data_IF_048916190072
#
_entry.id   IF_048916190072
#
_cell.length_a   1.000
_cell.length_b   1.000
_cell.length_c   1.000
_cell.angle_alpha   90.00
_cell.angle_beta   90.00
_cell.angle_gamma   90.00
#
_symmetry.space_group_name_H-M   'P 1'
#
loop_
_entity.id
_entity.type
_entity.pdbx_description
1 polymer ?
#
# COMPACT_ATOMS: atom_id res chain seq x y z
N UNK A 1 3.89 -5.88 -19.36
CA UNK A 1 4.39 -6.67 -18.06
C UNK A 1 4.33 -7.69 -18.50
N UNK A 2 5.76 -8.54 -17.96
CA UNK A 2 6.07 -10.13 -18.21
C UNK A 2 4.85 -10.79 -17.54
N UNK A 3 4.64 -12.15 -18.44
CA UNK A 3 3.78 -12.87 -18.74
C UNK A 3 5.03 -14.17 -17.96
N UNK A 4 3.76 -15.52 -17.00
CA UNK A 4 5.12 -16.47 -17.48
C UNK A 4 4.11 -17.53 -17.95
N UNK A 5 5.59 -18.09 -18.89
CA UNK A 5 4.80 -19.01 -19.70
C UNK A 5 5.63 -20.46 -19.43
N UNK A 6 4.59 -21.55 -19.89
CA UNK A 6 4.96 -22.64 -19.66
C UNK A 6 5.52 -23.38 -20.34
N UNK A 7 5.50 -23.17 -21.96
CA UNK A 7 6.00 -23.37 -22.62
C UNK A 7 6.92 -22.54 -23.78
N UNK A 8 7.42 -22.59 -24.21
CA UNK A 8 8.97 -21.67 -24.49
C UNK A 8 8.10 -21.10 -26.41
N UNK A 9 8.48 -19.96 -26.72
CA UNK A 9 7.73 -19.09 -27.96
C UNK A 9 7.95 -19.94 -28.79
N UNK A 10 7.72 -20.33 -29.53
CA UNK A 10 7.42 -21.11 -30.97
C UNK A 10 8.85 -20.49 -32.05
N UNK A 11 8.28 -18.71 -32.30
CA UNK A 11 9.51 -18.16 -32.81
C UNK A 11 10.58 -17.93 -32.33
N UNK A 12 10.37 -17.32 -31.32
CA UNK A 12 11.35 -16.61 -30.43
C UNK A 12 11.94 -17.38 -29.56
N UNK A 13 11.62 -18.49 -29.34
CA UNK A 13 12.12 -19.80 -28.31
C UNK A 13 12.60 -19.06 -27.14
N UNK A 14 12.01 -17.84 -26.52
CA UNK A 14 12.21 -17.74 -25.09
C UNK A 14 11.13 -18.42 -24.53
N UNK A 15 11.26 -18.73 -22.88
CA UNK A 15 10.83 -19.63 -22.13
C UNK A 15 10.79 -19.03 -20.70
N UNK A 16 9.51 -19.43 -20.11
CA UNK A 16 10.03 -18.55 -18.19
C UNK A 16 8.81 -17.35 -18.48
N UNK A 17 9.69 -16.68 -17.88
CA UNK A 17 9.04 -15.03 -17.75
C UNK A 17 9.37 -14.44 -18.71
N UNK A 18 8.49 -13.69 -19.56
CA UNK A 18 8.57 -12.91 -21.18
C UNK A 18 7.40 -11.91 -21.05
N UNK A 19 7.59 -10.89 -22.22
CA UNK A 19 7.01 -10.12 -22.56
C UNK A 19 6.31 -10.32 -23.91
N UNK A 20 5.82 -11.23 -24.10
CA UNK A 20 5.16 -11.42 -25.21
C UNK A 20 4.52 -13.09 -25.25
N UNK A 21 2.95 -12.87 -25.46
CA UNK A 21 2.01 -14.08 -25.81
C UNK A 21 2.53 -14.75 -26.77
N UNK A 22 1.80 -16.17 -27.40
CA UNK A 22 1.40 -16.65 -28.52
C UNK A 22 1.34 -16.29 -30.20
N UNK A 23 0.37 -15.07 -29.43
CA UNK A 23 -0.03 -14.28 -30.23
C UNK A 23 0.83 -13.29 -30.97
N UNK A 24 1.41 -12.69 -29.97
CA UNK A 24 2.60 -11.53 -30.41
C UNK A 24 3.62 -12.30 -31.11
N UNK A 25 4.14 -13.51 -30.89
CA UNK A 25 5.20 -14.52 -30.63
C UNK A 25 4.86 -14.62 -32.81
N UNK A 26 3.46 -14.99 -32.76
CA UNK A 26 3.39 -15.44 -34.53
C UNK A 26 3.05 -13.99 -34.96
N UNK A 27 2.79 -12.98 -34.43
CA UNK A 27 2.85 -11.64 -35.37
C UNK A 27 4.28 -11.03 -35.55
N UNK A 28 5.26 -11.65 -34.97
CA UNK A 28 6.92 -10.87 -35.09
C UNK A 28 7.30 -12.07 -36.01
N UNK A 29 6.27 -13.56 -36.09
CA UNK A 29 6.96 -14.16 -36.65
C UNK A 29 6.42 -14.08 -38.27
N UNK A 30 5.36 -13.30 -38.41
CA UNK A 30 5.31 -12.59 -39.85
C UNK A 30 5.68 -11.29 -40.48
N UNK A 31 6.17 -10.24 -39.28
CA UNK A 31 6.73 -9.21 -39.77
C UNK A 31 8.55 -9.39 -40.14
N UNK A 32 8.85 -10.85 -38.90
CA UNK A 32 10.08 -10.96 -39.69
C UNK A 32 10.36 -11.75 -41.32
N UNK A 33 9.22 -12.34 -41.39
CA UNK A 33 9.09 -13.22 -42.90
C UNK A 33 8.89 -11.76 -43.73
N UNK A 34 7.99 -11.19 -43.68
CA UNK A 34 8.11 -9.59 -44.58
C UNK A 34 9.43 -8.77 -44.72
N UNK A 35 10.43 -8.98 -44.14
CA UNK A 35 11.70 -8.52 -44.29
C UNK A 35 12.21 -9.42 -45.45
N UNK A 36 12.03 -10.26 -45.62
CA UNK A 36 12.37 -10.95 -46.85
C UNK A 36 14.36 -11.29 -47.25
N UNK A 37 15.01 -11.60 -45.81
CA UNK A 37 16.19 -11.51 -46.08
C UNK A 37 16.63 -12.90 -46.50
N UNK A 38 17.88 -13.08 -47.52
CA UNK A 38 18.17 -14.13 -47.97
C UNK A 38 19.30 -14.86 -47.39
N UNK A 39 20.14 -14.34 -46.29
CA UNK A 39 21.32 -14.32 -46.19
C UNK A 39 21.13 -14.88 -44.82
N UNK A 40 20.99 -16.42 -43.85
CA UNK A 40 21.09 -16.98 -43.03
C UNK A 40 21.61 -16.71 -41.92
N UNK A 41 22.85 -15.80 -42.00
CA UNK A 41 23.52 -15.55 -40.82
C UNK A 41 22.84 -14.18 -40.37
N UNK A 42 23.05 -13.20 -40.99
CA UNK A 42 21.90 -11.77 -41.33
C UNK A 42 20.56 -11.94 -40.67
N UNK A 43 19.52 -13.35 -41.12
CA UNK A 43 18.05 -13.67 -40.51
C UNK A 43 18.38 -13.95 -38.82
N UNK A 44 19.36 -14.64 -39.09
CA UNK A 44 19.32 -15.25 -37.44
C UNK A 44 19.55 -14.07 -36.61
N UNK A 45 20.38 -12.97 -36.78
CA UNK A 45 20.35 -11.77 -35.99
C UNK A 45 19.60 -10.85 -36.12
N UNK A 46 18.79 -10.55 -37.39
CA UNK A 46 17.27 -9.69 -37.21
C UNK A 46 16.37 -10.41 -36.21
N UNK A 47 16.35 -11.96 -36.60
CA UNK A 47 15.28 -12.92 -35.40
C UNK A 47 15.60 -12.36 -33.79
N UNK A 48 17.00 -12.28 -33.56
CA UNK A 48 17.47 -12.10 -32.41
C UNK A 48 16.47 -10.81 -31.79
N UNK A 49 17.62 -9.71 -32.34
CA UNK A 49 16.82 -7.90 -32.69
C UNK A 49 15.50 -8.02 -32.46
N UNK A 50 14.63 -8.69 -32.81
CA UNK A 50 13.31 -8.45 -33.02
C UNK A 50 12.39 -9.49 -31.87
N UNK A 51 12.78 -10.89 -31.76
CA UNK A 51 12.59 -11.42 -29.90
C UNK A 51 12.99 -10.78 -29.09
N UNK A 52 14.21 -9.66 -29.25
CA UNK A 52 14.18 -9.10 -27.35
C UNK A 52 13.19 -7.97 -27.34
N UNK A 53 11.82 -7.76 -27.94
CA UNK A 53 10.33 -7.31 -27.56
C UNK A 53 10.09 -7.87 -26.27
N UNK A 54 9.94 -9.43 -26.80
CA UNK A 54 9.74 -10.72 -25.57
C UNK A 54 10.80 -10.99 -24.65
N UNK A 55 11.51 -10.30 -24.43
CA UNK A 55 12.88 -10.56 -23.01
C UNK A 55 11.67 -9.73 -21.73
N UNK A 56 12.11 -10.14 -20.82
CA UNK A 56 11.04 -9.91 -19.60
C UNK A 56 11.48 -8.32 -19.31
N UNK A 57 12.75 -7.76 -19.45
CA UNK A 57 13.47 -6.39 -19.78
C UNK A 57 13.38 -5.45 -20.82
N UNK A 58 11.96 -5.87 -21.80
CA UNK A 58 12.24 -5.44 -23.01
C UNK A 58 12.10 -4.02 -23.34
N UNK A 59 11.00 -3.67 -21.66
CA UNK A 59 11.31 -1.86 -21.68
C UNK A 59 12.78 -0.83 -21.54
N UNK A 60 13.24 -2.06 -21.02
CA UNK A 60 14.75 -1.04 -20.16
C UNK A 60 15.61 -1.35 -22.28
N UNK A 61 15.28 -2.76 -22.37
CA UNK A 61 16.19 -2.20 -24.14
C UNK A 61 15.96 -1.52 -25.08
N UNK A 62 14.44 -1.18 -24.55
CA UNK A 62 13.54 0.14 -25.71
C UNK A 62 13.54 1.34 -25.08
N UNK A 63 14.29 1.68 -24.31
CA UNK A 63 14.69 3.38 -23.93
C UNK A 63 15.82 3.67 -23.69
N UNK A 64 15.64 4.79 -24.12
CA UNK A 64 17.43 5.52 -23.79
C UNK A 64 16.63 7.18 -23.94
N UNK A 65 17.40 8.17 -23.27
CA UNK A 65 17.71 9.73 -22.66
C UNK A 65 16.47 10.16 -23.96
N UNK A 66 16.20 9.87 -25.31
CA UNK A 66 15.90 10.76 -25.97
C UNK A 66 13.94 9.82 -26.50
N UNK A 67 13.92 8.64 -25.30
CA UNK A 67 12.25 8.22 -25.77
C UNK A 67 12.23 6.87 -25.96
N UNK A 68 11.30 6.22 -26.31
CA UNK A 68 11.34 4.85 -27.02
C UNK A 68 11.49 4.80 -28.25
N UNK A 69 12.49 3.56 -28.58
CA UNK A 69 12.49 3.09 -29.97
C UNK A 69 11.70 1.76 -30.28
N UNK A 70 12.22 2.02 -31.69
CA UNK A 70 11.04 0.34 -32.26
C UNK A 70 12.42 -0.91 -32.03
N UNK A 71 13.66 -0.84 -32.18
CA UNK A 71 14.79 -1.67 -32.04
C UNK A 71 15.23 -1.48 -30.59
N UNK A 72 15.98 -2.61 -30.04
CA UNK A 72 16.48 -2.65 -28.98
C UNK A 72 17.99 -2.25 -29.26
N UNK A 73 18.11 -0.87 -27.56
CA UNK A 73 19.82 -0.66 -27.48
C UNK A 73 20.94 -1.98 -27.89
N UNK A 74 21.74 -2.16 -28.92
CA UNK A 74 22.24 -3.06 -28.97
C UNK A 74 23.53 -2.81 -28.39
N UNK A 75 24.39 -3.95 -28.18
CA UNK A 75 25.56 -3.72 -27.30
C UNK A 75 26.84 -3.42 -27.91
N UNK A 76 27.30 -2.44 -27.58
CA UNK A 76 28.41 -1.49 -28.18
C UNK A 76 29.52 -1.08 -27.51
N UNK A 77 30.71 -1.73 -28.13
CA UNK A 77 31.67 -1.70 -27.22
C UNK A 77 32.79 -0.73 -27.75
N UNK A 78 32.97 0.03 -27.80
CA UNK A 78 33.90 1.31 -28.83
C UNK A 78 34.89 1.44 -27.37
N UNK A 79 36.52 0.82 -27.86
CA UNK A 79 37.35 0.94 -26.98
C UNK A 79 38.01 1.32 -25.67
N UNK A 80 38.09 0.49 -24.77
CA UNK A 80 39.03 0.61 -23.62
C UNK A 80 39.34 -0.46 -23.43
N UNK A 81 40.63 -1.18 -23.79
CA UNK A 81 41.67 -2.28 -23.66
C UNK A 81 41.93 -1.53 -22.09
N UNK A 82 41.19 -1.48 -21.22
CA UNK A 82 42.23 -1.42 -19.54
C UNK A 82 43.41 -2.25 -19.52
N UNK A 83 44.16 -2.16 -19.17
CA UNK A 83 45.49 -2.98 -19.13
C UNK A 83 45.56 -4.18 -17.90
N UNK A 84 44.68 -4.53 -17.47
CA UNK A 84 44.08 -5.31 -16.24
C UNK A 84 42.82 -6.39 -16.17
N UNK A 85 43.15 -7.49 -16.48
CA UNK A 85 42.37 -8.43 -16.54
C UNK A 85 42.26 -9.18 -17.66
N UNK A 86 42.79 -10.16 -18.45
CA UNK A 86 42.59 -11.09 -19.37
C UNK A 86 41.93 -12.42 -18.86
N UNK A 87 40.78 -12.52 -19.25
CA UNK A 87 40.06 -13.38 -20.22
C UNK A 87 39.96 -13.27 -21.31
N UNK A 88 40.46 -14.01 -22.31
CA UNK A 88 40.19 -14.05 -23.85
C UNK A 88 39.03 -15.21 -23.98
N UNK A 89 38.29 -14.23 -24.64
CA UNK A 89 37.17 -14.91 -24.77
C UNK A 89 35.81 -13.73 -25.79
N UNK A 90 35.59 -13.94 -26.78
CA UNK A 90 35.70 -13.41 -27.84
C UNK A 90 33.97 -12.18 -27.60
N UNK A 91 34.40 -10.93 -26.94
CA UNK A 91 33.88 -9.81 -26.85
C UNK A 91 33.39 -9.12 -28.20
N UNK A 92 32.32 -9.93 -29.00
CA UNK A 92 32.32 -9.54 -30.17
C UNK A 92 30.99 -8.52 -29.57
N UNK A 93 31.13 -6.81 -29.88
CA UNK A 93 29.91 -5.96 -29.98
C UNK A 93 28.80 -6.69 -30.56
N UNK A 94 27.61 -6.75 -30.11
CA UNK A 94 26.09 -7.01 -30.95
C UNK A 94 26.03 -6.18 -32.42
N UNK A 95 26.11 -4.61 -31.82
CA UNK A 95 26.12 -3.61 -32.93
C UNK A 95 26.80 -4.36 -33.85
N UNK A 96 28.22 -4.06 -33.89
CA UNK A 96 29.00 -4.55 -35.04
C UNK A 96 29.11 -5.91 -35.40
N UNK A 97 28.83 -7.06 -35.03
CA UNK A 97 28.50 -8.16 -35.71
C UNK A 97 27.20 -8.13 -36.44
N UNK A 98 26.00 -7.52 -36.15
CA UNK A 98 25.14 -6.85 -36.79
C UNK A 98 25.67 -6.40 -38.25
N UNK A 99 26.42 -5.48 -37.59
CA UNK A 99 26.32 -4.47 -39.19
C UNK A 99 27.13 -5.09 -39.98
N UNK A 100 28.56 -6.38 -39.18
CA UNK A 100 29.35 -6.68 -40.33
C UNK A 100 28.63 -7.73 -41.09
N UNK A 101 27.64 -8.93 -40.46
CA UNK A 101 27.01 -9.51 -41.16
C UNK A 101 25.90 -9.24 -42.01
N UNK A 102 25.29 -8.54 -41.84
CA UNK A 102 23.94 -7.73 -42.32
C UNK A 102 24.67 -6.46 -43.11
N UNK A 103 25.54 -5.67 -43.11
CA UNK A 103 25.74 -4.63 -44.07
C UNK A 103 25.74 -4.35 -45.34
N UNK A 104 25.62 -4.82 -45.96
CA UNK A 104 25.11 -5.12 -47.18
C UNK A 104 24.33 -6.25 -48.08
N UNK A 105 23.88 -7.00 -46.88
CA UNK A 105 22.69 -7.73 -47.83
C UNK A 105 21.12 -6.55 -47.46
N UNK A 106 20.23 -7.19 -48.25
CA UNK A 106 18.96 -6.59 -49.04
C UNK A 106 18.20 -6.37 -47.72
N UNK A 107 17.31 -5.73 -47.17
CA UNK A 107 16.35 -5.89 -46.08
C UNK A 107 14.94 -5.09 -46.24
N UNK A 108 14.11 -5.59 -46.73
CA UNK A 108 13.10 -5.32 -46.96
C UNK A 108 12.21 -4.58 -45.66
N UNK A 109 12.07 -3.09 -45.73
CA UNK A 109 11.43 -2.48 -44.66
C UNK A 109 12.09 -2.67 -43.50
N UNK A 110 13.61 -2.22 -43.84
CA UNK A 110 14.78 -2.18 -42.74
C UNK A 110 14.23 -1.73 -41.16
N UNK A 111 14.16 -2.55 -40.13
CA UNK A 111 14.41 -2.05 -39.16
C UNK A 111 15.27 -0.82 -38.46
N UNK A 112 16.17 -0.46 -39.17
CA UNK A 112 17.25 0.46 -39.21
C UNK A 112 16.76 1.66 -39.74
N UNK A 113 16.26 1.87 -40.93
CA UNK A 113 16.12 2.86 -41.47
C UNK A 113 15.85 4.12 -41.03
N UNK A 114 16.57 5.04 -40.84
CA UNK A 114 16.18 6.52 -40.95
C UNK A 114 14.93 7.41 -40.59
N UNK A 115 14.54 7.48 -39.86
CA UNK A 115 12.97 8.35 -40.00
C UNK A 115 13.64 9.48 -41.37
N UNK A 116 12.59 9.76 -42.05
CA UNK A 116 12.29 10.14 -43.69
C UNK A 116 11.71 11.90 -42.64
N UNK A 117 12.43 12.68 -43.11
CA UNK A 117 12.43 14.04 -42.49
C UNK A 117 11.13 14.72 -43.49
N UNK A 118 10.12 14.97 -42.86
CA UNK A 118 9.49 16.03 -43.53
C UNK A 118 7.74 15.34 -43.45
N UNK A 119 7.44 13.98 -42.56
CA UNK A 119 5.91 13.56 -42.64
C UNK A 119 5.13 13.18 -41.01
N UNK A 120 4.37 14.12 -41.18
CA UNK A 120 3.80 13.87 -39.92
C UNK A 120 2.92 12.05 -39.91
N UNK A 121 3.71 11.34 -39.39
CA UNK A 121 3.05 9.88 -39.40
C UNK A 121 4.19 9.64 -40.03
N UNK A 122 5.28 8.22 -39.52
CA UNK A 122 5.89 8.07 -39.15
C UNK A 122 5.79 6.98 -40.46
N UNK A 123 6.00 7.66 -42.16
CA UNK A 123 6.05 6.19 -43.33
C UNK A 123 7.28 6.38 -43.77
N UNK A 124 7.75 4.84 -43.33
CA UNK A 124 9.21 4.11 -43.91
C UNK A 124 9.11 3.77 -45.45
N UNK A 125 10.65 4.18 -45.95
CA UNK A 125 10.83 2.93 -46.91
C UNK A 125 10.26 1.80 -47.19
N UNK A 126 9.46 1.35 -47.93
CA UNK A 126 8.82 -0.35 -48.23
C UNK A 126 9.74 -0.30 -49.22
N UNK A 127 11.06 0.12 -49.47
CA UNK A 127 11.99 -0.34 -50.84
C UNK A 127 12.94 -1.36 -50.14
N UNK A 128 13.65 -2.30 -50.70
CA UNK A 128 14.83 -3.30 -50.12
C UNK A 128 15.82 -2.22 -50.46
N UNK A 129 16.66 -2.23 -48.71
CA UNK A 129 17.77 -1.48 -48.64
C UNK A 129 18.79 -2.06 -47.95
N UNK A 130 19.98 -1.95 -48.10
CA UNK A 130 21.42 -2.04 -46.83
C UNK A 130 21.56 -1.22 -46.26
N UNK A 131 22.29 -1.77 -45.24
CA UNK A 131 22.72 -1.02 -43.70
C UNK A 131 23.66 -0.25 -44.56
N UNK A 132 24.40 -0.16 -45.11
CA UNK A 132 25.56 0.71 -46.01
C UNK A 132 24.42 2.09 -46.82
N UNK A 133 23.86 1.25 -47.09
CA UNK A 133 23.71 2.21 -48.06
C UNK A 133 22.48 3.73 -47.21
N UNK A 134 21.94 3.16 -45.90
CA UNK A 134 21.07 4.03 -44.77
C UNK A 134 22.19 4.90 -44.48
N UNK A 135 23.49 4.35 -43.74
CA UNK A 135 24.22 4.89 -42.90
C UNK A 135 25.64 5.03 -43.33
N UNK A 136 26.31 5.89 -43.15
CA UNK A 136 28.10 6.40 -43.42
C UNK A 136 29.12 5.55 -42.71
N UNK A 137 28.65 4.80 -41.67
CA UNK A 137 29.57 4.02 -41.51
C UNK A 137 29.21 3.31 -39.98
N UNK A 138 29.99 1.90 -40.15
CA UNK A 138 29.79 1.24 -39.01
C UNK A 138 29.25 2.44 -36.98
N UNK A 139 30.27 3.16 -37.56
CA UNK A 139 30.06 4.27 -36.49
C UNK A 139 29.07 5.07 -36.04
N UNK A 140 28.78 5.55 -37.09
CA UNK A 140 27.07 6.00 -36.95
C UNK A 140 25.88 5.60 -36.53
N UNK A 141 26.13 3.78 -37.33
CA UNK A 141 25.58 3.17 -37.53
C UNK A 141 25.19 2.62 -35.56
N UNK A 142 25.80 2.48 -34.85
CA UNK A 142 26.25 1.93 -33.72
C UNK A 142 26.32 3.17 -32.66
N UNK A 143 26.88 4.29 -33.09
CA UNK A 143 26.54 5.56 -32.33
C UNK A 143 24.47 5.85 -32.05
N UNK A 144 23.95 5.35 -33.06
CA UNK A 144 22.77 5.55 -33.31
C UNK A 144 21.87 4.63 -32.21
N UNK A 145 22.35 3.07 -32.41
CA UNK A 145 21.66 2.42 -32.19
C UNK A 145 22.22 1.10 -31.27
N UNK A 146 23.50 1.69 -30.68
CA UNK A 146 24.54 0.95 -29.78
C UNK A 146 24.14 1.63 -28.77
N UNK A 147 24.01 0.79 -27.33
CA UNK A 147 24.23 1.53 -25.76
C UNK A 147 25.96 2.23 -25.36
N UNK A 148 25.57 2.97 -24.58
CA UNK A 148 26.63 3.31 -23.86
C UNK A 148 27.50 2.33 -22.73
N UNK A 149 29.03 2.03 -22.40
CA UNK A 149 29.15 1.41 -20.93
C UNK A 149 28.28 1.45 -20.04
N UNK A 150 27.33 2.37 -19.61
CA UNK A 150 26.52 2.02 -18.46
C UNK A 150 24.77 1.77 -18.42
N UNK A 151 24.68 1.72 -20.56
CA UNK A 151 23.74 0.91 -20.93
C UNK A 151 23.41 -0.20 -20.53
N UNK A 152 21.61 -0.66 -20.16
CA UNK A 152 21.28 -2.08 -20.15
C UNK A 152 21.43 -2.04 -22.02
N UNK A 153 21.90 -3.53 -22.68
CA UNK A 153 21.98 -3.31 -24.10
C UNK A 153 21.70 -5.05 -23.95
N UNK A 154 21.39 -5.21 -25.61
CA UNK A 154 21.43 -6.45 -26.34
C UNK A 154 22.35 -7.14 -26.73
N UNK A 155 22.44 -8.43 -26.23
CA UNK A 155 24.06 -9.38 -26.83
C UNK A 155 23.38 -10.68 -26.73
N UNK A 156 22.77 -11.02 -27.81
CA UNK A 156 21.92 -12.52 -28.23
C UNK A 156 21.25 -12.99 -26.96
N UNK A 157 21.60 -12.89 -25.92
CA UNK A 157 21.00 -13.70 -24.67
C UNK A 157 19.94 -13.25 -24.09
N UNK A 158 19.06 -13.37 -23.29
CA UNK A 158 18.24 -12.88 -22.39
C UNK A 158 18.84 -11.93 -21.24
N UNK A 159 18.61 -10.33 -20.89
CA UNK A 159 19.67 -9.72 -19.94
C UNK A 159 18.85 -10.37 -18.52
N UNK A 160 19.94 -11.07 -18.31
CA UNK A 160 20.14 -11.04 -16.59
C UNK A 160 20.57 -9.57 -15.46
N UNK A 161 19.98 -9.38 -14.69
CA UNK A 161 20.54 -8.36 -13.97
C UNK A 161 20.88 -9.10 -12.90
N UNK A 162 22.06 -9.00 -12.51
CA UNK A 162 22.48 -9.52 -11.02
C UNK A 162 21.55 -8.80 -10.09
N UNK A 163 20.88 -9.54 -9.20
CA UNK A 163 19.72 -9.29 -8.15
C UNK A 163 20.93 -8.26 -7.56
N UNK A 164 21.21 -7.53 -7.21
CA UNK A 164 21.51 -6.42 -6.32
C UNK A 164 20.16 -6.19 -6.27
N UNK A 165 19.68 -6.31 -5.02
CA UNK A 165 18.59 -6.06 -4.16
C UNK A 165 18.32 -4.58 -4.36
N UNK A 166 16.72 -5.19 -4.77
CA UNK A 166 16.24 -3.70 -5.50
C UNK A 166 16.26 -3.05 -4.87
N UNK A 167 16.66 -2.04 -5.06
CA UNK A 167 16.48 -0.64 -4.87
C UNK A 167 14.98 -0.16 -4.50
N UNK A 168 14.12 -0.34 -3.54
CA UNK A 168 12.60 0.28 -3.74
C UNK A 168 12.80 1.02 -4.80
N UNK A 169 11.56 0.94 -5.54
CA UNK A 169 11.41 1.97 -6.30
C UNK A 169 11.46 3.63 -6.00
N UNK A 170 12.05 4.44 -6.71
CA UNK A 170 12.73 5.76 -6.57
C UNK A 170 11.01 6.75 -5.90
N UNK A 171 9.97 6.17 -5.99
CA UNK A 171 8.66 6.77 -5.97
C UNK A 171 7.30 5.90 -5.29
N UNK A 172 6.81 6.84 -4.80
CA UNK A 172 5.38 5.88 -4.44
C UNK A 172 4.44 6.09 -5.45
N UNK A 173 3.84 4.87 -6.00
CA UNK A 173 2.68 4.60 -6.68
C UNK A 173 1.15 4.56 -5.24
N UNK A 174 -0.14 5.12 -5.91
CA UNK A 174 -1.31 5.63 -5.18
C UNK A 174 -2.16 4.46 -6.43
N UNK A 175 -2.85 3.52 -5.37
CA UNK A 175 -3.87 2.56 -6.38
C UNK A 175 -5.24 2.71 -5.26
N UNK A 176 -6.20 3.13 -5.72
CA UNK A 176 -7.55 3.44 -5.72
C UNK A 176 -8.19 1.92 -5.25
N UNK A 177 -8.24 1.49 -4.18
CA UNK A 177 -8.84 0.04 -3.50
C UNK A 177 -10.23 0.18 -3.53
N UNK A 178 -11.18 1.21 -3.06
CA UNK A 178 -12.26 1.44 -3.22
C UNK A 178 -12.87 2.86 -3.50
N UNK A 179 -14.58 2.80 -2.99
CA UNK A 179 -14.70 4.26 -2.98
C UNK A 179 -15.08 4.68 -1.80
N UNK A 180 -15.18 3.69 -0.75
CA UNK A 180 -15.77 3.74 0.72
C UNK A 180 -14.33 4.80 1.83
N UNK A 181 -15.18 5.47 2.37
CA UNK A 181 -14.50 6.33 3.77
C UNK A 181 -14.02 5.12 4.69
N UNK A 182 -12.73 5.11 4.83
CA UNK A 182 -12.41 4.33 5.73
C UNK A 182 -11.21 5.42 6.28
N UNK A 183 -11.10 5.16 7.95
CA UNK A 183 -10.73 5.92 8.82
C UNK A 183 -9.56 5.34 9.88
N UNK A 184 -9.66 3.89 9.66
CA UNK A 184 -8.41 2.82 10.38
C UNK A 184 -8.15 2.02 9.38
N UNK A 185 -7.27 1.49 9.43
CA UNK A 185 -6.62 0.20 9.04
C UNK A 185 -5.59 -0.26 9.84
N UNK A 186 -6.23 -1.34 10.55
CA UNK A 186 -5.29 -1.88 11.17
C UNK A 186 -4.44 -3.63 10.49
N UNK A 187 -3.54 -4.22 10.94
CA UNK A 187 -2.75 -5.06 10.34
C UNK A 187 -3.57 -6.42 11.41
N UNK A 188 -3.83 -7.39 10.49
CA UNK A 188 -4.44 -9.06 11.57
C UNK A 188 -3.24 -9.31 12.30
N UNK A 189 -3.42 -9.97 13.46
CA UNK A 189 -2.82 -9.57 14.63
C UNK A 189 -1.72 -10.95 14.25
N UNK A 190 -2.25 -11.70 13.75
CA UNK A 190 -1.61 -13.20 13.42
C UNK A 190 -0.63 -13.21 12.09
N UNK A 191 -0.33 -11.93 11.90
CA UNK A 191 0.68 -12.03 10.54
C UNK A 191 0.46 -12.34 9.27
N UNK A 192 -1.00 -12.81 9.01
CA UNK A 192 -1.62 -13.36 7.48
C UNK A 192 -1.49 -11.76 6.79
N UNK A 193 -1.05 -11.60 5.55
CA UNK A 193 -1.91 -11.00 4.34
C UNK A 193 -3.16 -10.26 4.60
N UNK A 194 -4.20 -9.92 5.89
CA UNK A 194 -4.79 -9.43 6.12
C UNK A 194 -5.10 -7.86 7.06
N UNK A 195 -5.98 -7.39 6.99
CA UNK A 195 -6.03 -6.08 7.39
C UNK A 195 -7.44 -5.64 8.08
N UNK A 196 -8.01 -5.27 9.26
CA UNK A 196 -9.18 -4.96 9.24
C UNK A 196 -9.14 -3.03 9.12
N UNK A 197 -10.11 -2.77 8.34
CA UNK A 197 -10.61 -1.47 7.95
C UNK A 197 -11.53 -1.33 8.81
N UNK A 198 -12.13 0.22 8.45
CA UNK A 198 -12.98 0.59 9.35
C UNK A 198 -13.39 2.67 8.96
N UNK A 199 -14.66 2.22 9.12
CA UNK A 199 -15.44 3.87 8.45
C UNK A 199 -16.00 4.35 10.03
N UNK A 200 -15.80 5.79 9.52
CA UNK A 200 -16.76 6.42 10.78
C UNK A 200 -17.89 6.10 11.49
N UNK A 201 -18.64 5.43 9.84
CA UNK A 201 -20.36 5.16 10.90
C UNK A 201 -20.33 4.00 11.62
N UNK A 202 -19.44 3.15 12.17
CA UNK A 202 -19.18 1.74 12.52
C UNK A 202 -19.43 0.38 12.38
N UNK A 203 -18.68 0.36 11.18
CA UNK A 203 -18.21 -0.36 10.35
C UNK A 203 -17.17 -0.87 10.23
N UNK A 204 -16.67 -2.60 10.51
CA UNK A 204 -15.44 -2.78 9.71
C UNK A 204 -15.44 -4.24 9.06
N UNK A 205 -14.56 -4.08 8.30
CA UNK A 205 -14.21 -5.23 7.18
C UNK A 205 -13.01 -5.54 7.40
N UNK A 206 -12.72 -7.16 7.06
CA UNK A 206 -11.73 -7.58 6.88
C UNK A 206 -11.03 -7.36 5.22
N UNK A 207 -9.89 -6.67 4.96
CA UNK A 207 -9.05 -6.67 4.01
C UNK A 207 -8.28 -7.50 3.20
N UNK A 208 -7.93 -8.16 2.19
CA UNK A 208 -6.89 -9.25 1.69
C UNK A 208 -5.78 -8.42 1.45
N UNK A 209 -4.88 -8.50 1.60
CA UNK A 209 -3.55 -7.70 1.21
C UNK A 209 -3.11 -8.95 -0.09
N UNK A 210 -2.86 -8.77 -0.91
CA UNK A 210 -1.79 -9.34 -1.98
C UNK A 210 -0.33 -9.28 -1.70
N UNK A 211 0.38 -10.29 -2.24
CA UNK A 211 1.42 -10.57 -2.17
C UNK A 211 2.41 -9.59 -2.68
N UNK A 212 2.85 -9.76 -2.24
CA UNK A 212 4.40 -8.48 -2.59
C UNK A 212 4.87 -8.75 -3.98
N UNK A 213 4.81 -8.08 -4.98
CA UNK A 213 4.89 -8.33 -6.29
C UNK A 213 4.20 -9.21 -7.32
N UNK A 214 2.82 -9.78 -6.35
CA UNK A 214 1.69 -10.85 -7.17
C UNK A 214 0.80 -9.95 -8.32
N UNK A 215 0.71 -8.70 -8.65
CA UNK A 215 -0.41 -7.57 -9.25
C UNK A 215 -1.22 -7.75 -8.58
N UNK A 216 -1.43 -9.08 -7.53
CA UNK A 216 -2.84 -8.65 -7.09
C UNK A 216 -3.21 -6.94 -6.71
N UNK A 217 -4.24 -7.17 -6.25
CA UNK A 217 -4.47 -5.69 -5.43
C UNK A 217 -5.56 -5.54 -4.17
N UNK A 218 -5.50 -5.25 -3.73
CA UNK A 218 -6.09 -4.97 -1.81
C UNK A 218 -7.24 -5.02 -2.24
N UNK A 219 -8.26 -6.33 -1.73
CA UNK A 219 -9.63 -6.28 -1.83
C UNK A 219 -10.02 -6.08 -0.36
N UNK A 220 -11.64 -5.79 -0.53
CA UNK A 220 -12.72 -5.53 0.60
C UNK A 220 -13.79 -6.22 0.41
N UNK A 221 -14.56 -7.02 1.24
CA UNK A 221 -15.81 -7.53 0.50
C UNK A 221 -16.83 -6.70 1.30
N UNK A 222 -17.12 -5.16 1.14
CA UNK A 222 -17.65 -4.37 1.83
C UNK A 222 -19.73 -4.69 2.23
N UNK A 223 -20.12 -6.20 1.64
CA UNK A 223 -21.29 -6.30 1.93
C UNK A 223 -21.35 -7.52 2.94
N UNK A 224 -20.27 -8.08 3.33
CA UNK A 224 -19.91 -8.86 4.48
C UNK A 224 -18.87 -7.96 5.90
N UNK A 225 -19.70 -7.05 5.91
CA UNK A 225 -18.64 -6.52 7.54
C UNK A 225 -18.20 -7.75 8.62
N UNK A 226 -17.45 -7.53 8.70
CA UNK A 226 -16.55 -8.21 10.44
C UNK A 226 -17.41 -7.99 11.41
N UNK A 227 -17.84 -6.72 11.30
CA UNK A 227 -18.52 -6.06 12.78
C UNK A 227 -19.07 -4.88 11.85
N UNK A 228 -20.68 -4.77 12.69
CA UNK A 228 -21.35 -3.40 12.24
C UNK A 228 -22.07 -3.40 13.83
N UNK A 229 -21.72 -2.04 14.02
CA UNK A 229 -21.97 -1.91 15.48
C UNK A 229 -22.51 -0.16 14.58
N UNK A 230 -22.83 0.39 13.56
CA UNK A 230 -23.31 1.71 13.21
C UNK A 230 -25.05 1.95 13.86
N UNK A 231 -25.67 1.22 14.44
CA UNK A 231 -27.01 1.83 15.32
C UNK A 231 -26.18 2.15 17.03
N UNK A 232 -25.29 1.85 17.61
CA UNK A 232 -24.61 2.24 18.29
C UNK A 232 -24.49 3.90 18.32
N UNK A 233 -23.08 3.73 17.44
CA UNK A 233 -22.45 5.00 16.94
C UNK A 233 -22.99 6.14 16.53
N UNK A 234 -22.56 7.20 17.20
CA UNK A 234 -23.20 8.68 16.85
C UNK A 234 -22.31 8.61 15.76
N UNK A 235 -22.66 8.77 14.43
CA UNK A 235 -21.87 9.22 13.19
C UNK A 235 -22.78 10.68 12.99
N UNK A 236 -21.03 11.29 12.61
CA UNK A 236 -21.15 12.68 12.23
C UNK A 236 -19.96 12.96 11.76
N UNK A 237 -19.87 14.34 11.31
CA UNK A 237 -18.14 15.09 10.69
C UNK A 237 -17.31 14.54 12.19
N UNK A 238 -17.81 15.21 13.07
CA UNK A 238 -17.09 15.05 14.40
C UNK A 238 -16.53 13.70 15.10
N UNK A 239 -17.53 12.69 14.59
CA UNK A 239 -18.08 11.58 15.63
C UNK A 239 -18.27 10.37 15.02
N UNK A 240 -17.51 9.61 15.37
CA UNK A 240 -17.83 8.30 14.90
C UNK A 240 -17.12 6.96 15.78
N UNK A 241 -16.90 5.83 14.96
CA UNK A 241 -15.73 4.88 15.38
C UNK A 241 -14.49 5.32 14.96
N UNK A 242 -13.87 6.14 16.10
CA UNK A 242 -12.66 6.77 15.76
C UNK A 242 -11.23 5.79 15.80
N UNK A 243 -11.21 4.86 16.40
CA UNK A 243 -9.91 3.77 16.91
C UNK A 243 -10.24 2.72 17.13
N UNK A 244 -9.75 1.32 16.89
CA UNK A 244 -9.63 0.05 16.70
C UNK A 244 -7.85 -0.43 17.32
N UNK A 245 -8.31 -1.14 17.95
CA UNK A 245 -7.03 -1.81 18.72
C UNK A 245 -7.16 -3.36 18.83
N UNK A 246 -6.25 -4.48 18.77
CA UNK A 246 -6.53 -5.95 18.89
C UNK A 246 -5.69 -5.63 19.83
N UNK A 247 -6.19 -6.66 21.01
CA UNK A 247 -5.21 -7.29 22.50
C UNK A 247 -3.99 -7.97 21.68
N UNK A 248 -2.80 -7.82 22.26
CA UNK A 248 -1.78 -8.38 22.14
C UNK A 248 -1.57 -9.91 21.70
N UNK A 249 -2.49 -10.55 22.58
CA UNK A 249 -2.71 -11.61 22.49
C UNK A 249 -4.05 -12.25 21.93
N UNK A 250 -4.70 -11.61 20.94
CA UNK A 250 -5.78 -11.57 20.04
C UNK A 250 -5.59 -12.94 19.51
N UNK A 251 -4.89 -13.43 19.08
CA UNK A 251 -4.81 -14.63 17.98
C UNK A 251 -4.83 -15.92 19.09
N UNK A 252 -4.52 -15.59 20.23
CA UNK A 252 -5.79 -16.57 21.33
C UNK A 252 -6.83 -16.32 22.29
N UNK A 253 -6.99 -15.00 22.25
CA UNK A 253 -7.88 -14.87 23.02
C UNK A 253 -9.47 -14.24 22.16
N UNK A 254 -9.21 -13.48 21.11
CA UNK A 254 -10.06 -12.94 20.21
C UNK A 254 -10.49 -11.54 20.34
N UNK A 255 -10.12 -10.90 21.57
CA UNK A 255 -10.32 -9.68 22.12
C UNK A 255 -9.77 -8.50 21.33
N UNK A 256 -10.53 -7.84 20.96
CA UNK A 256 -10.22 -6.28 20.62
C UNK A 256 -11.06 -5.22 20.95
N UNK A 257 -10.77 -4.20 20.97
CA UNK A 257 -11.10 -2.77 21.24
C UNK A 257 -11.79 -1.84 20.36
N UNK A 258 -12.78 -0.90 20.32
CA UNK A 258 -13.36 0.02 19.44
C UNK A 258 -13.38 1.52 20.57
N UNK A 259 -12.86 2.27 20.04
CA UNK A 259 -13.08 4.00 20.41
C UNK A 259 -13.89 4.48 19.19
N UNK A 260 -15.56 4.84 20.13
CA UNK A 260 -16.46 5.06 19.32
C UNK A 260 -17.32 6.53 20.43
N UNK A 261 -17.83 6.96 19.53
CA UNK A 261 -19.09 8.03 20.18
C UNK A 261 -20.11 7.73 19.99
N UNK A 262 -21.13 7.92 21.09
CA UNK A 262 -22.78 7.26 21.21
C UNK A 262 -23.24 8.99 21.69
N UNK A 263 -24.64 8.67 22.17
CA UNK A 263 -25.77 9.68 21.90
C UNK A 263 -26.66 8.99 23.56
N UNK A 264 -26.40 9.71 24.77
CA UNK A 264 -27.23 9.19 25.52
C UNK A 264 -28.86 9.12 25.77
N UNK A 265 -29.34 10.00 24.75
CA UNK A 265 -30.24 10.37 24.43
C UNK A 265 -31.10 9.09 23.42
N UNK A 266 -30.12 8.17 22.94
CA UNK A 266 -30.45 7.54 21.71
C UNK A 266 -30.16 6.05 22.63
N UNK A 267 -29.23 5.71 23.44
CA UNK A 267 -28.78 4.50 24.14
C UNK A 267 -28.70 4.86 25.13
N UNK A 268 -29.41 4.27 26.06
CA UNK A 268 -29.92 4.25 27.55
C UNK A 268 -28.19 3.82 28.24
N UNK A 269 -27.75 2.88 27.32
CA UNK A 269 -26.11 1.92 27.95
C UNK A 269 -25.23 3.45 27.63
N UNK A 270 -24.80 4.27 26.98
CA UNK A 270 -24.75 5.53 26.64
C UNK A 270 -24.34 6.20 27.79
N UNK A 271 -23.86 5.85 29.04
CA UNK A 271 -23.96 6.87 30.27
C UNK A 271 -22.44 6.77 30.60
N UNK A 272 -21.90 8.14 31.47
CA UNK A 272 -20.38 8.39 31.92
C UNK A 272 -20.96 9.52 32.61
N UNK A 273 -19.75 9.82 33.39
CA UNK A 273 -19.47 11.42 33.77
C UNK A 273 -19.09 12.16 32.98
N UNK A 274 -19.61 13.51 33.17
CA UNK A 274 -19.54 14.45 32.23
C UNK A 274 -18.02 15.04 32.43
N UNK A 275 -17.09 15.09 31.81
CA UNK A 275 -16.06 15.74 31.63
C UNK A 275 -15.43 16.96 32.33
N UNK A 276 -16.20 17.76 32.33
CA UNK A 276 -16.64 18.67 32.91
C UNK A 276 -17.26 18.70 34.12
N UNK A 277 -17.33 18.38 35.01
CA UNK A 277 -17.46 18.50 36.40
C UNK A 277 -16.78 19.47 37.66
N UNK A 278 -17.45 19.03 38.89
CA UNK A 278 -16.71 20.13 39.93
C UNK A 278 -15.57 19.53 39.87
N UNK A 279 -14.78 18.36 40.05
CA UNK A 279 -13.38 18.09 40.27
C UNK A 279 -12.24 18.80 38.92
N UNK A 280 -12.99 19.34 37.83
CA UNK A 280 -12.03 20.06 37.12
C UNK A 280 -12.47 21.45 37.31
N UNK A 281 -13.27 21.74 38.41
CA UNK A 281 -13.49 23.05 38.40
C UNK A 281 -14.51 23.95 36.85
N UNK A 282 -15.56 23.01 36.62
CA UNK A 282 -15.92 22.83 35.45
C UNK A 282 -17.59 22.84 35.71
N UNK A 283 -18.65 23.90 35.43
CA UNK A 283 -20.11 23.93 36.24
C UNK A 283 -20.95 23.38 34.33
N UNK A 284 -21.67 22.13 34.10
CA UNK A 284 -22.04 21.64 32.61
C UNK A 284 -23.30 22.23 32.39
N UNK A 285 -23.49 23.34 34.03
CA UNK A 285 -24.70 23.92 33.07
C UNK A 285 -24.71 25.64 32.63
N UNK A 286 -23.04 25.61 32.76
CA UNK A 286 -22.86 27.37 32.80
C UNK A 286 -21.89 27.04 31.11
N UNK A 287 -22.18 25.95 30.60
CA UNK A 287 -21.14 25.66 29.56
C UNK A 287 -22.58 25.61 28.60
N UNK A 288 -22.24 27.07 27.27
CA UNK A 288 -23.00 27.52 26.28
C UNK A 288 -23.82 25.83 25.47
N UNK A 289 -25.10 25.62 25.24
CA UNK A 289 -25.34 24.51 24.48
C UNK A 289 -24.20 25.03 22.27
N UNK A 290 -24.01 24.19 22.42
CA UNK A 290 -23.71 23.15 20.88
C UNK A 290 -24.33 23.09 19.80
N UNK A 291 -24.50 23.71 19.11
CA UNK A 291 -25.58 23.72 17.89
C UNK A 291 -26.72 22.92 18.29
N UNK A 292 -27.16 23.09 19.61
CA UNK A 292 -28.81 23.05 20.43
C UNK A 292 -28.36 21.67 21.11
N UNK A 293 -27.11 20.96 20.50
CA UNK A 293 -26.85 19.90 21.92
C UNK A 293 -26.64 20.37 23.35
N UNK A 294 -26.98 19.72 24.27
CA UNK A 294 -26.77 20.04 25.73
C UNK A 294 -25.75 19.44 26.10
N UNK A 295 -24.58 19.82 26.51
CA UNK A 295 -23.23 19.89 27.45
C UNK A 295 -23.39 18.21 27.65
N UNK A 296 -22.02 17.06 27.26
CA UNK A 296 -22.46 16.09 28.01
C UNK A 296 -23.82 15.53 27.80
N UNK A 297 -24.29 15.55 26.71
CA UNK A 297 -25.13 14.47 25.96
C UNK A 297 -24.56 13.33 25.24
N UNK A 298 -23.50 13.69 24.65
CA UNK A 298 -22.47 12.41 23.50
C UNK A 298 -21.37 12.23 24.70
N UNK A 299 -20.73 11.01 24.61
CA UNK A 299 -19.81 10.48 25.41
C UNK A 299 -18.81 10.05 24.11
N UNK A 300 -17.70 10.09 24.67
CA UNK A 300 -16.35 8.69 24.22
C UNK A 300 -16.65 8.03 24.49
N UNK A 301 -16.29 6.79 24.20
CA UNK A 301 -16.36 5.31 24.84
C UNK A 301 -15.41 4.95 24.49
N UNK A 302 -14.71 4.01 25.24
CA UNK A 302 -13.89 2.17 25.03
C UNK A 302 -14.35 1.30 25.13
N UNK A 303 -14.68 0.67 24.45
CA UNK A 303 -15.41 -0.94 25.06
C UNK A 303 -14.53 -2.01 24.09
N UNK A 304 -14.73 -3.44 24.89
CA UNK A 304 -13.97 -4.52 24.16
C UNK A 304 -14.84 -5.40 23.82
N UNK A 305 -15.10 -6.12 22.73
CA UNK A 305 -15.67 -6.86 22.21
C UNK A 305 -14.72 -7.96 21.61
N UNK A 306 -15.41 -9.25 21.13
CA UNK A 306 -15.07 -10.65 20.83
C UNK A 306 -15.61 -10.89 19.62
N UNK A 307 -14.44 -11.80 19.09
CA UNK A 307 -14.47 -12.37 17.29
C UNK A 307 -15.29 -13.44 17.77
N UNK A 308 -16.08 -14.32 16.55
CA UNK A 308 -16.87 -14.94 16.55
C UNK A 308 -16.19 -16.33 16.18
N UNK A 309 -14.99 -16.83 17.10
CA UNK A 309 -14.37 -17.72 16.26
C UNK A 309 -14.41 -18.98 17.32
N UNK A 310 -14.20 -20.23 16.91
CA UNK A 310 -14.43 -21.32 18.07
C UNK A 310 -13.04 -20.84 19.27
N UNK A 311 -13.31 -21.60 20.54
CA UNK A 311 -12.15 -21.11 21.37
C UNK A 311 -10.87 -21.61 20.95
N UNK A 312 -10.70 -22.86 20.16
CA UNK A 312 -9.30 -22.69 19.78
C UNK A 312 -8.73 -22.06 18.64
N UNK A 313 -9.42 -21.36 17.94
CA UNK A 313 -8.95 -20.27 16.24
C UNK A 313 -9.63 -19.34 16.46
N UNK A 314 -9.47 -17.88 17.53
CA UNK A 314 -10.28 -16.70 17.30
C UNK A 314 -9.99 -16.07 16.17
N UNK A 315 -8.76 -16.20 16.23
CA UNK A 315 -7.85 -15.55 14.66
C UNK A 315 -8.37 -16.03 13.50
N UNK A 316 -9.14 -17.08 13.20
CA UNK A 316 -9.78 -16.82 11.93
C UNK A 316 -10.75 -16.82 11.59
N UNK A 317 -11.61 -16.04 12.45
CA UNK A 317 -13.26 -15.54 12.57
C UNK A 317 -13.35 -14.65 11.32
N UNK A 318 -14.35 -14.70 10.85
CA UNK A 318 -14.30 -13.88 9.67
C UNK A 318 -15.46 -12.82 10.37
N UNK A 319 -15.83 -12.57 11.27
CA UNK A 319 -17.13 -11.98 11.93
C UNK A 319 -17.01 -11.80 13.62
N UNK A 320 -17.09 -10.73 14.30
CA UNK A 320 -17.46 -10.64 15.31
C UNK A 320 -19.17 -9.90 16.15
N UNK A 321 -19.03 -10.46 17.23
CA UNK A 321 -20.13 -10.19 18.52
C UNK A 321 -20.52 -8.87 18.24
N UNK A 322 -21.63 -7.91 17.47
CA UNK A 322 -21.58 -6.81 17.55
C UNK A 322 -22.09 -5.86 18.99
N UNK A 323 -22.53 -7.09 20.32
CA UNK A 323 -22.63 -6.35 21.56
C UNK A 323 -21.00 -6.86 22.20
N UNK A 324 -21.33 -5.41 23.25
CA UNK A 324 -19.79 -5.05 24.21
C UNK A 324 -19.55 -6.23 24.98
N UNK A 325 -18.56 -6.40 24.95
CA UNK A 325 -18.54 -7.30 25.85
C UNK A 325 -17.99 -7.09 27.71
N UNK A 326 -17.51 -5.96 27.75
CA UNK A 326 -16.84 -4.94 28.44
C UNK A 326 -16.78 -3.26 28.26
N UNK A 327 -17.28 -2.37 29.25
CA UNK A 327 -17.41 -0.89 29.09
C UNK A 327 -15.95 -0.35 29.58
N UNK A 328 -14.93 -0.36 29.04
CA UNK A 328 -13.24 -0.03 29.48
C UNK A 328 -13.13 1.43 30.13
N UNK A 329 -13.91 2.09 29.08
CA UNK A 329 -14.11 3.78 29.36
C UNK A 329 -15.21 4.48 28.55
N UNK A 330 -15.64 5.17 29.75
CA UNK A 330 -17.10 5.87 29.03
C UNK A 330 -16.59 7.74 29.70
N UNK A 331 -16.87 8.86 28.91
CA UNK A 331 -16.56 10.21 29.20
C UNK A 331 -17.80 11.10 28.95
N UNK A 332 -18.47 11.84 28.96
CA UNK A 332 -19.49 12.86 28.81
C UNK A 332 -18.75 13.69 28.30
N UNK A 333 -19.27 14.21 26.48
CA UNK A 333 -18.28 15.24 26.15
C UNK A 333 -19.01 17.02 26.22
N UNK A 334 -17.98 17.78 26.49
CA UNK A 334 -18.82 18.89 27.07
C UNK A 334 -19.35 20.04 25.69
N UNK A 335 -18.53 19.50 24.24
CA UNK A 335 -18.50 20.14 23.34
C UNK A 335 -18.74 18.97 22.32
N UNK A 336 -18.73 19.34 20.93
CA UNK A 336 -18.84 18.81 19.54
C UNK A 336 -17.34 18.39 19.21
N UNK A 337 -16.67 19.45 19.18
CA UNK A 337 -15.51 18.81 18.88
C UNK A 337 -13.95 18.17 19.69
N UNK A 338 -13.09 18.16 18.80
CA UNK A 338 -11.73 18.56 19.61
C UNK A 338 -11.64 17.03 20.30
N UNK A 339 -12.05 15.75 19.93
CA UNK A 339 -12.26 14.98 21.02
C UNK A 339 -11.47 13.44 20.99
N UNK A 340 -10.57 13.86 19.50
CA UNK A 340 -9.80 12.74 18.93
C UNK A 340 -10.26 11.37 19.42
N UNK A 341 -9.49 10.56 19.87
CA UNK A 341 -10.00 8.61 20.18
C UNK A 341 -9.12 8.02 19.68
N UNK A 342 -7.84 8.02 19.53
CA UNK A 342 -7.43 6.91 18.84
C UNK A 342 -7.24 6.06 19.88
N UNK A 343 -6.75 4.96 19.61
CA UNK A 343 -6.67 3.77 20.72
C UNK A 343 -5.14 2.53 19.66
N UNK A 344 -4.63 2.22 20.74
CA UNK A 344 -3.37 1.34 20.18
C UNK A 344 -3.05 0.72 21.54
N UNK A 345 -2.25 -0.64 21.62
CA UNK A 345 -1.55 -1.10 22.43
C UNK A 345 -0.46 -0.53 22.59
N UNK A 346 0.36 -0.56 23.59
CA UNK A 346 1.88 -0.40 23.61
C UNK A 346 2.69 -1.61 23.75
N UNK A 347 3.51 -1.80 22.34
CA UNK A 347 4.51 -2.95 22.75
C UNK A 347 5.22 -3.70 23.29
N UNK A 348 5.70 -2.27 24.35
CA UNK A 348 6.81 -2.92 25.27
C UNK A 348 6.40 -3.10 26.82
N UNK A 349 4.61 -2.65 26.99
CA UNK A 349 3.88 -2.33 28.50
C UNK A 349 2.67 -3.42 28.29
N UNK A 350 2.02 -3.70 27.20
CA UNK A 350 0.96 -3.88 27.11
C UNK A 350 -0.10 -3.76 27.31
N UNK A 351 -0.79 -2.42 27.91
CA UNK A 351 -1.11 -1.16 27.88
C UNK A 351 -2.21 -0.50 26.79
N UNK A 352 -3.74 -0.67 26.97
CA UNK A 352 -3.84 0.44 26.07
C UNK A 352 -4.13 1.51 25.94
N UNK A 353 -3.38 2.48 25.45
CA UNK A 353 -3.30 4.03 24.85
C UNK A 353 -4.13 4.44 24.46
N UNK A 354 -4.71 5.25 24.61
CA UNK A 354 -6.17 6.35 24.75
C UNK A 354 -5.99 7.66 24.37
N UNK A 355 -5.99 8.68 23.06
CA UNK A 355 -5.47 10.02 22.61
C UNK A 355 -6.94 10.47 23.09
N UNK A 356 -7.09 11.10 23.81
CA UNK A 356 -8.31 12.29 24.27
C UNK A 356 -7.60 13.75 23.92
N UNK A 357 -8.28 14.47 23.11
CA UNK A 357 -8.02 16.03 22.86
C UNK A 357 -8.48 16.55 23.46
N UNK A 358 -8.56 18.23 23.15
CA UNK A 358 -8.95 18.88 24.25
C UNK A 358 -10.33 19.29 24.79
N UNK A 359 -11.20 18.92 23.58
CA UNK A 359 -12.66 18.61 23.87
C UNK A 359 -13.37 19.84 23.48
N UNK A 360 -12.74 20.64 22.86
CA UNK A 360 -12.66 22.37 22.23
C UNK A 360 -13.25 22.46 20.79
N UNK A 361 -14.47 22.99 20.50
CA UNK A 361 -14.40 23.69 19.21
C UNK A 361 -13.23 24.79 18.42
N UNK A 362 -12.84 25.39 19.87
CA UNK A 362 -11.49 26.91 19.51
C UNK A 362 -11.27 26.76 21.18
N UNK A 363 -9.81 27.08 21.01
CA UNK A 363 -8.87 28.30 21.82
C UNK A 363 -8.67 27.54 23.43
N UNK A 364 -9.32 26.49 23.26
CA UNK A 364 -9.60 25.81 25.14
C UNK A 364 -10.12 26.47 25.82
N UNK A 365 -11.46 26.94 25.99
CA UNK A 365 -11.89 28.31 26.77
C UNK A 365 -11.73 27.43 28.35
N UNK A 366 -12.03 26.76 28.65
CA UNK A 366 -11.80 25.81 29.67
C UNK A 366 -10.68 25.43 30.49
N UNK A 367 -9.54 25.45 29.42
CA UNK A 367 -8.35 25.18 29.94
C UNK A 367 -8.46 23.76 29.95
N UNK A 368 -8.51 22.66 29.46
CA UNK A 368 -9.27 21.33 30.10
C UNK A 368 -7.97 20.97 29.57
N UNK A 369 -7.10 20.58 28.62
CA UNK A 369 -5.41 20.51 28.12
C UNK A 369 -4.44 20.59 28.75
N UNK A 370 -4.83 21.76 29.74
CA UNK A 370 -3.66 22.88 30.51
C UNK A 370 -4.22 22.01 32.45
N UNK A 371 -5.13 21.69 32.25
CA UNK A 371 -5.99 21.02 33.64
C UNK A 371 -5.64 19.65 34.05
N UNK A 372 -4.51 19.37 34.64
CA UNK A 372 -3.97 18.38 35.31
C UNK A 372 -5.10 17.57 35.97
N UNK A 373 -6.01 17.57 36.34
CA UNK A 373 -6.97 16.87 36.86
C UNK A 373 -8.41 16.09 35.64
N UNK A 374 -8.06 16.93 34.22
CA UNK A 374 -8.91 17.07 33.30
C UNK A 374 -8.74 15.85 32.68
N UNK A 375 -9.59 14.80 32.26
CA UNK A 375 -8.88 13.60 31.20
C UNK A 375 -8.95 14.41 29.57
N UNK A 376 -9.31 15.31 29.29
CA UNK A 376 -8.82 15.60 27.91
C UNK A 376 -7.54 16.27 27.49
N UNK A 377 -7.18 16.63 26.25
CA UNK A 377 -6.09 17.03 25.98
C UNK A 377 -4.70 16.32 26.56
N UNK A 378 -5.17 14.54 26.73
CA UNK A 378 -4.39 13.80 27.42
C UNK A 378 -3.75 12.50 26.50
N UNK A 379 -3.34 12.00 26.75
CA UNK A 379 -2.71 9.85 26.35
C UNK A 379 -3.02 9.59 27.63
N UNK A 380 -4.32 8.86 27.79
CA UNK A 380 -4.46 8.02 28.35
C UNK A 380 -3.43 6.42 28.57
N UNK A 381 -3.40 5.77 29.93
CA UNK A 381 -2.51 4.35 29.68
C UNK A 381 -3.46 3.82 30.58
N UNK A 382 -4.15 3.16 30.03
CA UNK A 382 -5.03 1.97 30.63
C UNK A 382 -4.86 0.45 30.87
N UNK A 383 -4.55 -0.61 32.16
CA UNK A 383 -4.16 -1.61 32.33
C UNK A 383 -5.49 -2.58 32.14
N UNK A 384 -6.03 -2.99 30.90
CA UNK A 384 -7.17 -3.55 30.63
C UNK A 384 -7.51 -5.20 31.02
N UNK A 385 -5.93 -5.43 31.29
CA UNK A 385 -6.32 -7.51 31.87
C UNK A 385 -6.34 -6.97 33.61
N UNK A 386 -6.32 -5.65 34.13
CA UNK A 386 -6.80 -5.50 35.79
C UNK A 386 -8.26 -4.84 36.22
N UNK A 387 -8.62 -4.49 35.09
CA UNK A 387 -10.08 -3.76 35.16
C UNK A 387 -11.16 -5.07 35.25
N UNK A 388 -12.05 -4.81 36.46
CA UNK A 388 -13.11 -5.80 36.71
C UNK A 388 -13.82 -5.87 35.60
N UNK A 389 -14.20 -7.14 35.25
CA UNK A 389 -15.63 -7.01 34.47
C UNK A 389 -16.68 -7.06 35.16
N UNK A 390 -17.01 -5.70 35.41
CA UNK A 390 -18.55 -5.85 36.15
C UNK A 390 -19.58 -5.84 35.06
N UNK A 391 -20.30 -6.30 35.39
CA UNK A 391 -21.80 -7.02 34.03
C UNK A 391 -22.87 -5.97 34.82
N UNK A 392 -22.43 -5.46 35.58
CA UNK A 392 -24.17 -3.88 36.07
C UNK A 392 -23.37 -2.45 35.75
N UNK A 393 -24.29 -1.86 35.00
CA UNK A 393 -24.27 -0.29 34.09
C UNK A 393 -24.23 0.61 35.02
N UNK A 394 -23.68 0.38 36.41
CA UNK A 394 -23.73 1.55 37.13
C UNK A 394 -22.79 2.07 37.98
N UNK A 395 -21.46 1.17 37.81
CA UNK A 395 -20.54 1.90 38.24
C UNK A 395 -19.26 2.85 37.64
N UNK A 396 -19.66 4.37 37.56
CA UNK A 396 -18.47 5.01 36.96
C UNK A 396 -16.75 4.91 36.80
N UNK A 397 -16.30 4.46 36.22
CA UNK A 397 -14.88 4.16 36.19
C UNK A 397 -14.30 5.83 36.24
N UNK A 398 -14.61 6.83 36.20
CA UNK A 398 -14.34 7.76 36.24
C UNK A 398 -13.49 8.30 37.60
N UNK A 399 -14.65 7.84 38.97
CA UNK A 399 -13.88 7.58 39.89
C UNK A 399 -12.85 7.15 40.14
N UNK A 400 -12.39 5.98 39.29
CA UNK A 400 -10.92 4.96 39.45
C UNK A 400 -9.96 5.18 39.04
N UNK A 401 -9.71 6.24 38.57
CA UNK A 401 -8.37 6.31 37.67
C UNK A 401 -7.75 8.05 38.25
N UNK A 402 -6.93 7.72 39.33
CA UNK A 402 -6.30 8.96 39.82
C UNK A 402 -5.06 8.83 38.83
N UNK A 403 -4.86 9.72 37.64
CA UNK A 403 -3.65 9.85 36.42
C UNK A 403 -2.58 10.68 36.94
N UNK A 404 -1.58 9.65 38.12
CA UNK A 404 -0.08 10.34 37.99
C UNK A 404 0.82 10.20 37.10
N UNK A 405 0.99 11.53 36.22
CA UNK A 405 1.47 12.23 34.96
C UNK A 405 3.32 10.70 34.90
N UNK A 406 3.41 10.23 35.81
CA UNK A 406 4.76 9.25 35.93
C UNK A 406 4.28 7.74 36.46
N UNK A 407 3.50 7.55 36.79
CA UNK A 407 2.83 5.95 36.97
C UNK A 407 1.17 5.14 36.67
N UNK A 408 1.11 5.72 35.26
CA UNK A 408 0.08 5.08 35.06
C UNK A 408 -1.62 5.68 36.21
N UNK A 409 -2.52 5.16 35.36
CA UNK A 409 -3.60 5.04 35.85
C UNK A 409 -4.34 4.03 36.90
N UNK A 410 -3.79 4.11 38.33
CA UNK A 410 -3.99 2.86 39.06
C UNK A 410 -5.75 3.06 39.73
N UNK A 411 -6.41 1.81 39.63
CA UNK A 411 -7.38 1.65 40.31
C UNK A 411 -7.60 2.46 42.01
N UNK A 412 -8.23 3.33 42.33
CA UNK A 412 -8.58 3.45 43.84
C UNK A 412 -8.52 2.25 44.30
N UNK A 413 -7.79 2.54 45.52
CA UNK A 413 -8.12 0.93 46.40
C UNK A 413 -9.46 1.32 47.53
N UNK A 414 -10.28 2.26 47.22
CA UNK A 414 -11.21 3.04 48.37
C UNK A 414 -12.92 3.16 47.88
N UNK A 415 -13.62 1.84 48.10
CA UNK A 415 -15.00 2.01 48.10
C UNK A 415 -15.29 3.00 48.39
N UNK A 416 -15.74 3.75 47.31
CA UNK A 416 -17.25 5.10 48.13
C UNK A 416 -18.42 4.70 49.25
N UNK A 417 -18.04 5.04 50.61
CA UNK A 417 -19.04 5.12 51.41
C UNK A 417 -19.79 6.05 50.97
N UNK A 418 -20.82 4.88 51.42
CA UNK A 418 -22.45 5.20 50.82
C UNK A 418 -23.21 6.32 51.37
#
# INVERSE_FOLDING_TARGET
>A
QPIKQDIPLKFCSYNGTICCNSTQDLELQKQFEALNVSDPACAALLKLTMCAICDQFSAQLFEIDSGPRKVPVLCNTTDLVKPHQSKVGDSIDFCTKLWDTCGHISILSSPFAPPMQGSVGMQYSSLPSKLTDQWRSRKDFCEEFGGSEDDVCFKDEPVSFSQEKASPPAGLCLEKIANGAYINLVPHPDGSNCAFVSNQQGKIWLATIPDEGSNGILWINESEPFLDIADEVLFDTEFGLMGMSFHPNFVRNGRFFLSFNCDKMKHPGCSGRCSCNTDVSCDPSKLPADSGVQPCQYHSVVAEFTANGTASEPSLATSANPSEVGRIFTMGLPYRGGHAGQILFGPADGFLYLMMGDGSNRDDPYNFAQNKKSLLGKILRLDIDTIPRHTEANQDLSGLFLCKQTSGCLPSQQPPSI
#
